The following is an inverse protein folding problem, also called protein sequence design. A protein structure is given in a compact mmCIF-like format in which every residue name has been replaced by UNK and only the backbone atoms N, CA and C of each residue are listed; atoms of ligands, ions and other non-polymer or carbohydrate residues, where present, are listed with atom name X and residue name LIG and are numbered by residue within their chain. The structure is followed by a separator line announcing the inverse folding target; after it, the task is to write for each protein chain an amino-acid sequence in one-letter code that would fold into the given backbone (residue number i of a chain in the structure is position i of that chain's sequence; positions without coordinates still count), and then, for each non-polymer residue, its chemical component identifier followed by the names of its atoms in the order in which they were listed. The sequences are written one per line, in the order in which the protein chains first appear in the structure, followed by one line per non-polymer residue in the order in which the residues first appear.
data_IF_269055690699
#
_entry.id   IF_269055690699
#
_cell.length_a   1.000
_cell.length_b   1.000
_cell.length_c   1.000
_cell.angle_alpha   90.00
_cell.angle_beta   90.00
_cell.angle_gamma   90.00
#
_symmetry.space_group_name_H-M   'P 1'
#
loop_
_entity.id
_entity.type
_entity.pdbx_description
1 polymer ?
#
# COMPACT_ATOMS: atom_id res chain seq x y z
N UNK A 1 -12.41 23.53 -1.63
CA UNK A 1 -11.83 22.71 -0.95
C UNK A 1 -11.14 21.31 -2.07
N UNK A 2 -9.87 21.30 -2.10
CA UNK A 2 -9.53 20.17 -2.68
C UNK A 2 -10.00 19.07 -3.33
N UNK A 3 -10.37 18.72 -4.33
CA UNK A 3 -11.47 17.61 -4.29
C UNK A 3 -10.06 16.58 -4.75
N UNK A 4 -10.19 15.25 -3.79
CA UNK A 4 -9.22 14.01 -4.20
C UNK A 4 -10.10 12.73 -4.82
N UNK A 5 -9.56 12.48 -6.07
CA UNK A 5 -10.08 11.27 -6.79
C UNK A 5 -10.03 10.20 -6.25
N UNK A 6 -10.79 9.19 -6.12
CA UNK A 6 -10.15 7.82 -6.38
C UNK A 6 -9.07 7.12 -7.17
N UNK A 7 -7.95 6.21 -7.23
CA UNK A 7 -7.98 5.78 -8.60
C UNK A 7 -7.32 4.52 -7.89
N UNK A 8 -7.38 3.17 -8.77
CA UNK A 8 -6.75 1.88 -8.60
C UNK A 8 -5.70 1.58 -9.36
N UNK A 9 -4.95 0.60 -8.97
CA UNK A 9 -3.80 -0.35 -10.19
C UNK A 9 -3.96 -1.26 -9.29
N UNK A 10 -3.71 -2.11 -11.01
CA UNK A 10 -3.16 -3.30 -10.11
C UNK A 10 -2.58 -3.83 -10.90
N UNK A 11 -1.61 -4.96 -10.19
CA UNK A 11 -0.23 -5.46 -10.64
C UNK A 11 -0.25 -7.12 -10.08
N UNK A 12 0.34 -8.02 -11.19
CA UNK A 12 0.71 -9.54 -11.41
C UNK A 12 1.62 -9.31 -10.65
N UNK A 13 1.60 -10.78 -9.47
CA UNK A 13 2.84 -10.83 -8.50
C UNK A 13 2.91 -12.64 -8.68
N UNK A 14 3.83 -12.79 -8.99
CA UNK A 14 4.04 -14.47 -8.63
C UNK A 14 4.05 -14.71 -7.22
N UNK A 15 3.41 -15.05 -6.58
CA UNK A 15 3.51 -15.08 -4.75
C UNK A 15 2.27 -15.27 -4.80
N UNK A 16 2.60 -16.29 -3.76
CA UNK A 16 1.15 -16.95 -2.35
C UNK A 16 0.87 -15.37 -1.97
N UNK A 17 -0.65 -15.57 -1.67
CA UNK A 17 -1.24 -14.69 -1.02
C UNK A 17 -0.61 -14.14 0.37
N UNK A 18 -0.15 -15.66 1.00
CA UNK A 18 -0.02 -15.56 2.87
C UNK A 18 1.54 -15.03 2.25
N UNK A 19 2.39 -15.12 1.56
CA UNK A 19 3.70 -14.73 1.40
C UNK A 19 3.43 -13.40 0.83
N UNK A 20 2.90 -12.89 0.21
CA UNK A 20 2.59 -11.35 -0.52
C UNK A 20 2.54 -10.32 1.02
N UNK A 21 1.29 -11.03 1.35
CA UNK A 21 1.33 -10.41 2.33
C UNK A 21 2.11 -9.63 3.87
N UNK A 22 2.60 -10.94 4.22
CA UNK A 22 3.79 -10.55 4.84
C UNK A 22 5.00 -9.53 4.83
N UNK A 23 5.05 -8.99 2.94
CA UNK A 23 5.79 -7.69 3.14
C UNK A 23 4.85 -6.21 3.25
N UNK A 24 3.77 -6.37 3.32
CA UNK A 24 2.51 -5.32 3.36
C UNK A 24 1.55 -5.10 5.09
N UNK A 25 1.22 -6.42 5.18
CA UNK A 25 1.06 -6.27 6.78
C UNK A 25 1.76 -6.50 8.31
N UNK A 26 2.81 -6.16 7.64
CA UNK A 26 3.66 -5.59 8.64
C UNK A 26 4.40 -4.07 8.52
N UNK A 27 4.75 -4.01 9.88
CA UNK A 27 5.78 -2.59 9.72
C UNK A 27 7.34 -3.24 9.23
N UNK A 28 7.92 -4.40 9.87
CA UNK A 28 8.81 -5.08 8.98
C UNK A 28 9.26 -5.01 7.77
N UNK A 29 7.64 -5.66 6.97
CA UNK A 29 7.51 -5.55 5.81
C UNK A 29 7.64 -4.68 5.02
N UNK A 30 6.84 -3.41 5.51
CA UNK A 30 6.81 -2.62 4.65
C UNK A 30 8.07 -2.30 4.27
N UNK A 31 9.06 -2.15 5.75
CA UNK A 31 10.81 -1.61 5.69
C UNK A 31 11.35 -2.02 4.74
N UNK A 32 11.26 -3.07 4.25
CA UNK A 32 12.05 -3.83 3.25
C UNK A 32 11.85 -2.98 1.92
N UNK A 33 10.56 -2.49 1.25
CA UNK A 33 10.51 -1.40 0.02
C UNK A 33 9.70 -0.76 -0.23
N UNK A 34 8.82 -0.49 0.84
CA UNK A 34 7.62 0.80 0.95
C UNK A 34 8.16 2.31 1.46
N UNK A 35 8.96 2.23 2.33
CA UNK A 35 9.68 3.29 3.11
C UNK A 35 11.35 2.93 3.97
N UNK A 36 11.91 4.06 4.02
CA UNK A 36 13.48 3.14 4.83
C UNK A 36 12.95 3.15 6.09
N UNK A 37 11.95 3.11 6.84
CA UNK A 37 11.65 2.35 8.09
C UNK A 37 9.96 2.32 8.22
N UNK A 38 9.52 1.40 8.89
CA UNK A 38 8.27 1.77 9.50
C UNK A 38 8.05 0.93 10.88
N UNK A 39 7.55 1.94 12.03
CA UNK A 39 7.29 1.99 12.87
C UNK A 39 5.77 1.52 13.47
N UNK A 40 5.48 1.09 14.50
CA UNK A 40 3.74 0.41 14.90
C UNK A 40 3.77 0.73 16.41
N UNK A 41 2.74 1.44 16.85
CA UNK A 41 2.39 1.45 17.91
C UNK A 41 1.08 1.23 18.23
N UNK A 42 0.51 0.46 18.65
CA UNK A 42 -1.55 -0.20 18.50
C UNK A 42 -1.40 -0.10 16.88
N UNK A 43 -2.76 0.80 16.59
CA UNK A 43 -3.22 0.78 15.15
C UNK A 43 -2.52 2.00 14.60
N UNK A 44 -1.58 2.81 15.23
CA UNK A 44 -0.65 3.70 14.55
C UNK A 44 0.63 3.18 13.66
N UNK A 45 0.65 3.16 13.01
CA UNK A 45 2.24 3.21 11.37
C UNK A 45 2.71 4.51 11.62
N UNK A 46 4.18 4.54 11.34
CA UNK A 46 4.96 5.30 11.20
C UNK A 46 5.72 5.30 10.34
N UNK A 47 5.23 6.18 8.64
CA UNK A 47 6.59 5.73 8.27
C UNK A 47 7.87 6.72 7.75
N UNK A 48 8.51 6.36 7.20
CA UNK A 48 10.41 7.21 7.82
C UNK A 48 10.85 6.73 6.01
N UNK A 49 10.68 8.19 5.52
CA UNK A 49 11.55 8.60 4.22
C UNK A 49 12.65 9.84 4.78
N UNK A 50 13.43 9.20 4.53
CA UNK A 50 15.06 10.45 4.26
C UNK A 50 15.02 11.22 5.53
N UNK A 51 14.36 10.23 6.58
CA UNK A 51 14.53 11.31 8.11
C UNK A 51 12.94 11.77 8.20
N UNK A 52 12.03 11.83 7.03
CA UNK A 52 10.78 12.45 7.66
C UNK A 52 9.95 11.52 7.71
N UNK A 53 8.66 12.13 8.79
CA UNK A 53 8.17 10.97 9.55
C UNK A 53 6.92 11.17 8.98
N UNK A 54 5.62 10.04 8.25
CA UNK A 54 4.14 10.19 7.84
C UNK A 54 3.41 8.98 9.05
N UNK A 55 2.60 9.51 9.43
CA UNK A 55 1.54 8.85 10.17
C UNK A 55 0.33 7.91 9.56
N UNK A 56 0.07 6.99 9.52
CA UNK A 56 -1.45 6.40 9.54
C UNK A 56 -1.79 5.43 10.49
N UNK A 57 -3.06 5.42 10.35
CA UNK A 57 -4.35 4.63 11.14
C UNK A 57 -4.49 3.43 10.13
N UNK A 58 -4.66 2.27 10.70
CA UNK A 58 -5.02 0.92 9.97
C UNK A 58 -6.78 1.18 10.56
N UNK A 59 -7.53 1.30 9.46
CA UNK A 59 -8.78 0.74 9.63
C UNK A 59 -9.29 -0.23 8.93
N UNK A 60 -8.72 -1.10 8.29
CA UNK A 60 -8.80 -2.64 8.40
C UNK A 60 -7.94 -3.18 8.06
N UNK A 61 -8.20 -4.54 8.50
CA UNK A 61 -7.21 -5.65 8.40
C UNK A 61 -7.60 -7.06 8.48
N UNK A 62 -7.40 -7.63 7.26
CA UNK A 62 -7.54 -8.80 7.03
C UNK A 62 -6.55 -9.65 6.78
N UNK A 63 -6.34 -10.76 7.48
CA UNK A 63 -4.50 -11.08 7.31
C UNK A 63 -4.78 -12.27 5.57
N UNK A 64 -3.92 -12.21 5.20
CA UNK A 64 -3.65 -12.83 3.65
C UNK A 64 -4.63 -12.45 2.22
N UNK A 65 -5.37 -11.24 2.80
CA UNK A 65 -6.49 -10.28 1.94
C UNK A 65 -5.61 -9.24 1.87
N UNK A 66 -5.82 -8.15 2.46
CA UNK A 66 -5.80 -6.59 2.58
C UNK A 66 -5.66 -6.06 4.02
N UNK A 67 -4.77 -4.80 3.82
CA UNK A 67 -4.77 -3.88 4.94
C UNK A 67 -5.23 -2.81 4.30
N UNK A 68 -5.80 -1.71 4.88
CA UNK A 68 -6.12 -0.22 4.81
C UNK A 68 -6.20 0.59 5.89
N UNK A 69 -5.32 1.75 5.53
CA UNK A 69 -4.54 2.70 6.12
C UNK A 69 -5.12 4.05 5.68
N UNK A 70 -5.25 4.82 6.72
CA UNK A 70 -5.58 6.48 7.04
C UNK A 70 -4.15 7.23 7.54
N UNK A 71 -3.88 8.06 6.17
CA UNK A 71 -2.72 9.08 6.77
C UNK A 71 -3.64 10.12 7.62
N UNK A 72 -3.25 10.09 9.27
CA UNK A 72 -3.49 11.11 10.16
C UNK A 72 -3.82 12.93 9.63
N UNK A 73 -2.73 13.05 8.77
CA UNK A 73 -2.98 14.43 8.75
C UNK A 73 -3.75 14.92 7.23
N UNK A 74 -4.44 13.60 6.81
CA UNK A 74 -5.26 13.93 6.20
C UNK A 74 -6.45 13.86 6.46
N UNK A 75 -7.05 15.44 5.88
CA UNK A 75 -8.35 16.62 6.69
C UNK A 75 -9.25 15.79 6.00
N UNK A 76 -9.47 14.84 5.26
CA UNK A 76 -10.54 14.31 4.44
C UNK A 76 -10.79 12.85 4.61
N UNK A 77 -11.71 12.38 5.77
CA UNK A 77 -12.18 11.23 6.57
C UNK A 77 -12.35 10.03 5.46
N UNK A 78 -12.72 10.62 4.12
CA UNK A 78 -13.23 9.61 2.86
C UNK A 78 -11.45 8.87 2.35
N UNK A 79 -10.83 9.51 2.25
CA UNK A 79 -9.64 8.86 1.78
C UNK A 79 -8.81 7.90 2.36
N UNK A 80 -7.91 6.76 1.54
CA UNK A 80 -7.42 5.70 2.37
C UNK A 80 -6.19 5.12 1.48
N UNK A 81 -5.13 4.97 1.62
CA UNK A 81 -4.39 3.68 1.04
C UNK A 81 -5.37 2.68 1.75
N UNK A 82 -4.78 1.24 0.30
CA UNK A 82 -5.28 -0.05 0.73
C UNK A 82 -4.50 -0.94 -0.20
N UNK A 83 -3.91 -1.86 0.27
CA UNK A 83 -3.31 -3.04 -0.25
C UNK A 83 -4.26 -4.25 -0.17
N UNK A 84 -4.79 -4.84 -1.34
CA UNK A 84 -5.71 -5.70 -1.51
C UNK A 84 -5.17 -6.88 -2.32
N UNK A 85 -5.20 -8.27 -1.81
CA UNK A 85 -4.67 -9.41 -2.71
C UNK A 85 -5.83 -9.94 -3.67
N UNK A 86 -5.96 -10.30 -4.88
CA UNK A 86 -6.68 -10.68 -5.53
C UNK A 86 -6.00 -11.88 -5.91
N UNK A 87 -7.44 -12.92 -6.13
CA UNK A 87 -6.34 -14.66 -6.53
C UNK A 87 -7.59 -14.77 -7.58
N UNK A 88 -7.46 -14.67 -9.02
CA UNK A 88 -8.41 -14.99 -9.93
C UNK A 88 -8.65 -16.63 -9.53
N UNK A 89 -10.10 -16.87 -9.66
CA UNK A 89 -10.37 -18.05 -9.53
C UNK A 89 -10.53 -19.19 -9.87
N UNK A 90 -10.24 -19.34 -11.61
CA UNK A 90 -10.20 -20.08 -12.53
C UNK A 90 -8.21 -20.89 -12.51
N UNK A 91 -7.42 -19.07 -13.00
CA UNK A 91 -5.93 -19.48 -13.15
C UNK A 91 -5.17 -19.56 -11.74
N UNK A 92 -5.84 -19.04 -10.77
CA UNK A 92 -5.03 -18.56 -9.43
C UNK A 92 -3.58 -17.86 -10.03
N UNK A 93 -3.92 -16.62 -10.53
CA UNK A 93 -2.97 -15.82 -11.05
C UNK A 93 -3.41 -15.27 -9.57
N UNK A 94 -2.23 -14.29 -8.77
CA UNK A 94 -2.43 -13.05 -7.68
C UNK A 94 -1.78 -12.21 -8.18
N UNK A 95 -3.01 -10.79 -8.21
CA UNK A 95 -2.61 -9.29 -8.46
C UNK A 95 -2.48 -8.70 -6.68
N UNK A 96 -1.76 -7.70 -7.22
CA UNK A 96 -1.57 -6.37 -5.68
C UNK A 96 -2.26 -5.74 -6.20
N UNK A 97 -3.87 -5.27 -5.94
CA UNK A 97 -4.45 -4.04 -6.06
C UNK A 97 -4.01 -2.74 -4.92
N UNK A 98 -3.50 -1.71 -5.43
CA UNK A 98 -3.90 -0.60 -4.51
C UNK A 98 -4.85 0.41 -5.10
N UNK A 99 -5.47 1.00 -4.07
CA UNK A 99 -5.90 1.89 -3.98
C UNK A 99 -5.46 3.16 -3.22
N UNK A 100 -6.09 4.27 -3.91
CA UNK A 100 -5.67 5.57 -2.99
C UNK A 100 -6.08 7.10 -3.45
N UNK A 101 -5.70 8.35 -3.54
CA UNK A 101 -6.61 8.77 -3.79
C UNK A 101 -5.80 9.97 -4.04
N UNK A 102 -5.53 10.99 -4.77
CA UNK A 102 -4.74 12.70 -5.35
C UNK A 102 -5.77 13.12 -6.05
N UNK A 103 -5.38 14.49 -6.40
CA UNK A 103 -5.92 15.50 -6.60
C UNK A 103 -5.46 15.20 -8.12
N UNK A 104 -6.89 15.34 -9.22
CA UNK A 104 -6.60 15.40 -10.71
C UNK A 104 -5.24 15.57 -10.86
N UNK A 105 -4.55 16.88 -10.67
CA UNK A 105 -3.34 17.11 -11.44
C UNK A 105 -2.18 16.19 -11.01
N UNK A 106 -2.62 15.53 -9.70
CA UNK A 106 -0.93 15.05 -9.20
C UNK A 106 -1.03 13.54 -9.49
N UNK A 107 -2.55 12.87 -9.91
CA UNK A 107 -3.09 11.51 -10.25
C UNK A 107 -1.72 10.51 -10.71
N UNK A 108 -1.35 11.12 -12.19
CA UNK A 108 -0.37 10.74 -12.62
C UNK A 108 1.06 10.35 -11.74
N UNK A 109 1.50 11.43 -11.30
CA UNK A 109 2.54 11.51 -10.24
C UNK A 109 2.43 10.21 -9.27
N UNK A 110 0.81 10.32 -8.85
CA UNK A 110 1.08 9.10 -7.89
C UNK A 110 0.86 7.97 -7.95
N UNK A 111 0.55 7.59 -9.44
CA UNK A 111 0.56 6.53 -10.20
C UNK A 111 2.35 6.15 -10.54
N UNK A 112 3.00 6.72 -10.77
CA UNK A 112 4.53 6.34 -11.57
C UNK A 112 4.97 6.07 -9.90
N UNK A 113 4.82 6.99 -8.48
CA UNK A 113 4.86 6.75 -7.17
C UNK A 113 4.63 4.99 -7.21
N UNK A 114 3.50 4.67 -7.26
CA UNK A 114 3.07 3.37 -6.91
C UNK A 114 4.06 1.78 -8.24
N UNK A 115 3.96 2.51 -9.30
CA UNK A 115 4.92 1.75 -10.35
C UNK A 115 6.38 1.51 -9.57
N UNK A 116 6.80 2.57 -9.13
CA UNK A 116 8.31 2.55 -8.61
C UNK A 116 8.30 2.09 -7.41
N UNK A 117 7.56 2.04 -6.63
CA UNK A 117 7.45 1.07 -5.55
C UNK A 117 6.74 -0.30 -5.33
N UNK A 118 5.81 -0.83 -5.87
CA UNK A 118 5.88 -1.85 -6.61
C UNK A 118 6.83 -2.74 -7.69
N UNK A 119 7.90 -1.99 -7.94
CA UNK A 119 8.56 -2.98 -8.67
C UNK A 119 9.90 -3.29 -7.94
N UNK A 120 9.96 -2.36 -6.81
CA UNK A 120 11.14 -2.57 -5.81
C UNK A 120 10.38 -3.71 -5.08
N UNK A 121 9.18 -4.17 -4.64
CA UNK A 121 8.03 -5.03 -3.85
C UNK A 121 8.69 -6.01 -4.95
N UNK A 122 8.57 -6.18 -6.09
CA UNK A 122 8.12 -7.13 -6.41
C UNK A 122 10.29 -7.65 -6.88
N UNK A 123 11.10 -7.11 -7.02
CA UNK A 123 12.63 -7.02 -6.43
C UNK A 123 12.71 -7.56 -4.80
N UNK A 124 12.20 -7.04 -4.13
CA UNK A 124 12.62 -7.65 -2.81
C UNK A 124 11.87 -9.06 -2.67
N UNK A 125 10.96 -9.74 -2.87
CA UNK A 125 10.63 -11.16 -2.96
C UNK A 125 11.02 -11.78 -4.15
N UNK A 126 11.60 -11.13 -4.62
CA UNK A 126 12.45 -12.45 -5.97
C UNK A 126 11.41 -12.44 -7.48
N UNK A 127 10.79 -11.78 -7.27
CA UNK A 127 9.31 -11.97 -8.81
C UNK A 127 9.71 -11.20 -9.58
#
# INVERSE_FOLDING_TARGET
MITKLKFEMEFPIQASPHMLYQYFGSPSGLSEWFADNVNSRGEIYTFIWNGSEEKAKVLQERPDEKIKFKWLNDGDDKTFFEFKIEVDEITKDVSLIITDFAIEDDIEESKMFWESQIDELKRTIGA
#
